data_IF_105176079301
#
_entry.id   IF_105176079301
#
_cell.length_a   1.000
_cell.length_b   1.000
_cell.length_c   1.000
_cell.angle_alpha   90.00
_cell.angle_beta   90.00
_cell.angle_gamma   90.00
#
_symmetry.space_group_name_H-M   'P 1'
#
loop_
_entity.id
_entity.type
_entity.pdbx_description
1 polymer ?
#
# COMPACT_ATOMS: atom_id res chain seq x y z
N UNK A 1 -3.22 -12.95 31.05
CA UNK A 1 -2.91 -13.48 29.63
C UNK A 1 -2.83 -13.26 28.58
N UNK A 2 -1.72 -13.35 27.58
CA UNK A 2 -1.61 -12.88 26.33
C UNK A 2 -2.37 -14.50 25.44
N UNK A 3 -3.00 -13.46 24.56
CA UNK A 3 -4.09 -14.83 23.35
C UNK A 3 -2.96 -15.06 22.78
N UNK A 4 -3.21 -16.54 22.53
CA UNK A 4 -2.22 -17.46 22.04
C UNK A 4 -2.08 -16.67 20.32
N UNK A 5 -2.83 -15.94 19.77
CA UNK A 5 -3.21 -15.89 18.40
C UNK A 5 -2.08 -14.68 18.25
N UNK A 6 -1.59 -14.09 19.55
CA UNK A 6 -0.54 -12.55 19.16
C UNK A 6 1.02 -13.25 18.90
N UNK A 7 1.24 -13.40 18.04
CA UNK A 7 2.89 -13.51 17.83
C UNK A 7 3.29 -12.54 17.23
N UNK A 8 4.40 -11.16 17.98
CA UNK A 8 4.30 -9.98 17.55
C UNK A 8 5.07 -10.37 15.59
N UNK A 9 4.80 -9.40 14.99
CA UNK A 9 5.13 -9.16 13.69
C UNK A 9 6.23 -9.87 13.18
N UNK A 10 6.79 -10.47 13.17
CA UNK A 10 8.25 -10.15 12.14
C UNK A 10 8.55 -9.46 11.05
N UNK A 11 9.19 -8.78 11.03
CA UNK A 11 8.95 -7.42 9.66
C UNK A 11 9.47 -8.16 8.41
N UNK A 12 8.86 -9.66 8.45
CA UNK A 12 9.08 -9.73 6.81
C UNK A 12 8.20 -8.92 6.25
N UNK A 13 9.24 -8.27 5.01
CA UNK A 13 8.48 -7.82 4.55
C UNK A 13 7.75 -8.17 2.82
N UNK A 14 6.19 -7.85 2.55
CA UNK A 14 5.76 -8.52 1.65
C UNK A 14 4.90 -7.70 0.71
N UNK A 15 5.27 -7.78 0.01
CA UNK A 15 4.70 -7.53 -1.49
C UNK A 15 3.29 -7.16 -1.42
N UNK A 16 3.23 -5.69 -1.71
CA UNK A 16 1.74 -5.12 -2.09
C UNK A 16 1.54 -5.67 -3.54
N UNK A 17 0.56 -6.43 -4.17
CA UNK A 17 -0.04 -7.46 -4.94
C UNK A 17 -0.88 -6.13 -5.87
N UNK A 18 -1.52 -5.32 -5.24
CA UNK A 18 -2.27 -4.36 -5.48
C UNK A 18 -1.20 -3.01 -6.64
N UNK A 19 -0.52 -2.90 -6.23
CA UNK A 19 0.76 -1.87 -7.06
C UNK A 19 0.69 -2.85 -8.32
N UNK A 20 1.23 -3.87 -8.16
CA UNK A 20 1.05 -4.65 -9.66
C UNK A 20 0.01 -4.31 -10.74
N UNK A 21 -0.98 -4.07 -10.49
CA UNK A 21 -2.26 -4.05 -10.97
C UNK A 21 -1.93 -2.79 -12.19
N UNK A 22 -0.86 -1.45 -11.41
CA UNK A 22 -1.07 -0.53 -12.16
C UNK A 22 0.08 -0.88 -13.57
N UNK A 23 -0.24 -0.56 -14.66
CA UNK A 23 0.59 -0.56 -16.02
C UNK A 23 2.30 0.10 -15.82
N UNK A 24 1.82 1.09 -14.87
CA UNK A 24 2.87 2.44 -14.78
C UNK A 24 4.26 1.41 -14.33
N UNK A 25 3.41 0.83 -12.78
CA UNK A 25 4.28 0.28 -11.77
C UNK A 25 4.84 -1.10 -12.83
N UNK A 26 4.24 -1.92 -13.61
CA UNK A 26 4.72 -2.93 -14.13
C UNK A 26 5.88 -2.56 -15.25
N UNK A 27 5.40 -1.51 -15.85
CA UNK A 27 6.30 -1.04 -16.90
C UNK A 27 7.65 -0.60 -16.40
N UNK A 28 7.34 0.95 -14.93
CA UNK A 28 9.20 0.89 -14.63
C UNK A 28 9.49 -0.37 -13.78
N UNK A 29 9.06 -1.39 -13.66
CA UNK A 29 9.78 -2.41 -12.66
C UNK A 29 10.55 -3.46 -13.74
N UNK A 30 9.86 -3.69 -15.32
CA UNK A 30 10.25 -4.23 -16.03
C UNK A 30 11.84 -3.22 -16.62
N UNK A 31 11.43 -1.83 -16.78
CA UNK A 31 12.96 -1.05 -17.10
C UNK A 31 13.51 -1.50 -16.13
N UNK A 32 13.81 -1.28 -14.91
CA UNK A 32 14.70 -1.50 -13.66
C UNK A 32 15.27 -3.12 -13.59
N UNK A 33 14.39 -4.08 -14.67
CA UNK A 33 14.96 -5.26 -14.17
C UNK A 33 15.96 -5.12 -15.66
N UNK A 34 15.49 -4.78 -16.53
CA UNK A 34 16.26 -4.55 -17.84
C UNK A 34 17.86 -4.24 -17.61
N UNK A 35 17.84 -2.73 -17.01
CA UNK A 35 18.74 -1.76 -17.14
C UNK A 35 19.91 -2.38 -15.63
N UNK A 36 19.14 -2.98 -14.65
CA UNK A 36 20.08 -3.90 -13.71
C UNK A 36 20.62 -5.12 -14.08
N UNK A 37 19.90 -6.12 -15.27
CA UNK A 37 20.60 -7.03 -15.82
C UNK A 37 21.72 -6.56 -17.05
N UNK A 38 21.34 -5.58 -17.71
CA UNK A 38 22.54 -4.96 -18.58
C UNK A 38 23.41 -4.63 -17.82
N UNK A 39 23.51 -4.11 -17.10
CA UNK A 39 24.81 -3.31 -16.25
C UNK A 39 25.42 -4.73 -15.40
N UNK A 40 24.73 -5.29 -15.13
CA UNK A 40 25.58 -6.71 -13.95
C UNK A 40 25.54 -8.16 -14.97
N UNK A 41 25.04 -8.15 -16.22
CA UNK A 41 25.44 -9.71 -16.56
C UNK A 41 27.14 -10.00 -17.51
N UNK A 42 27.76 -9.02 -17.39
CA UNK A 42 29.17 -8.55 -17.95
C UNK A 42 30.02 -9.39 -16.46
N UNK A 43 29.87 -9.04 -15.54
CA UNK A 43 30.30 -9.26 -13.99
C UNK A 43 30.94 -10.79 -13.70
N UNK A 44 32.03 -11.36 -13.48
CA UNK A 44 32.34 -12.45 -13.38
C UNK A 44 31.37 -13.13 -11.92
N UNK A 45 30.08 -12.78 -11.19
CA UNK A 45 29.16 -12.91 -10.57
C UNK A 45 28.81 -13.83 -10.48
N UNK A 46 28.49 -14.57 -9.31
CA UNK A 46 27.99 -15.80 -9.41
C UNK A 46 26.59 -15.58 -9.35
N UNK A 47 25.90 -16.84 -10.22
CA UNK A 47 24.41 -16.51 -10.40
C UNK A 47 23.15 -15.99 -8.90
N UNK A 48 23.63 -17.09 -7.89
CA UNK A 48 22.91 -16.80 -6.47
C UNK A 48 23.30 -15.00 -5.92
N UNK A 49 24.37 -14.52 -6.14
CA UNK A 49 24.50 -12.77 -5.95
C UNK A 49 23.60 -11.71 -7.03
N UNK A 50 24.05 -12.18 -7.97
CA UNK A 50 23.20 -11.41 -9.28
C UNK A 50 21.33 -11.66 -8.99
N UNK A 51 21.25 -13.24 -8.37
CA UNK A 51 19.32 -13.59 -7.90
C UNK A 51 19.31 -12.46 -7.07
N UNK A 52 20.07 -12.88 -5.36
CA UNK A 52 19.52 -11.85 -4.71
C UNK A 52 19.54 -10.59 -4.69
N UNK A 53 20.99 -9.60 -5.79
CA UNK A 53 20.64 -8.82 -5.65
C UNK A 53 19.71 -8.07 -6.40
N UNK A 54 19.01 -8.55 -7.60
CA UNK A 54 18.13 -8.15 -8.58
C UNK A 54 16.49 -7.83 -7.52
N UNK A 55 16.61 -9.16 -7.22
CA UNK A 55 15.19 -9.18 -6.24
C UNK A 55 15.22 -8.16 -4.74
N UNK A 56 16.48 -7.38 -4.44
CA UNK A 56 16.38 -6.31 -3.46
C UNK A 56 16.30 -4.89 -3.94
N UNK A 57 16.79 -5.02 -5.56
CA UNK A 57 16.15 -4.00 -6.45
C UNK A 57 14.64 -3.41 -6.52
N UNK A 58 14.19 -4.71 -6.82
CA UNK A 58 12.65 -4.73 -7.44
C UNK A 58 11.84 -4.20 -5.91
N UNK A 59 12.41 -4.98 -5.15
CA UNK A 59 11.98 -4.55 -3.48
C UNK A 59 11.99 -3.09 -3.10
N UNK A 60 13.08 -2.40 -3.20
CA UNK A 60 13.51 -1.03 -3.22
C UNK A 60 12.62 -0.39 -4.36
N UNK A 61 12.43 -0.44 -5.07
CA UNK A 61 11.64 0.19 -6.15
C UNK A 61 10.05 -0.03 -5.78
N UNK A 62 9.46 -1.11 -5.54
CA UNK A 62 8.27 -0.95 -5.11
C UNK A 62 7.86 -0.74 -3.69
N UNK A 63 9.12 -0.89 -2.78
CA UNK A 63 9.05 0.15 -1.16
C UNK A 63 8.82 1.60 -1.59
N UNK A 64 9.64 1.99 -2.40
CA UNK A 64 9.41 3.63 -2.94
C UNK A 64 8.40 4.06 -3.64
N UNK A 65 7.51 3.26 -4.58
CA UNK A 65 6.30 3.58 -5.37
C UNK A 65 4.89 3.54 -4.10
N UNK A 66 5.48 2.70 -3.30
CA UNK A 66 4.09 2.29 -2.09
C UNK A 66 4.52 3.51 -0.58
N UNK A 67 6.00 4.30 -0.77
CA UNK A 67 5.97 5.09 0.29
C UNK A 67 5.20 6.54 -0.65
N UNK A 68 5.36 6.76 -1.64
CA UNK A 68 5.00 7.88 -2.63
C UNK A 68 3.36 7.67 -2.60
N UNK A 69 2.54 6.59 -2.97
CA UNK A 69 1.42 6.42 -2.57
C UNK A 69 0.78 6.89 -1.63
N UNK A 70 1.81 6.16 -0.86
CA UNK A 70 0.85 6.71 1.15
C UNK A 70 1.12 8.05 0.98
N UNK A 71 2.19 9.04 0.62
CA UNK A 71 2.77 10.23 0.86
C UNK A 71 1.75 11.08 0.03
N UNK A 72 0.77 10.69 -1.09
CA UNK A 72 0.27 11.42 -1.82
C UNK A 72 -0.92 11.28 -1.31
N UNK A 73 -1.42 9.97 -0.76
CA UNK A 73 -2.59 9.73 -0.04
C UNK A 73 -3.06 10.58 1.19
N UNK A 74 -1.66 10.74 2.02
CA UNK A 74 -2.11 11.36 3.16
C UNK A 74 -2.32 13.10 2.92
N UNK A 75 -1.33 13.75 2.05
CA UNK A 75 -1.86 14.63 1.41
C UNK A 75 -3.44 15.16 0.85
N UNK A 76 -3.93 13.46 0.35
CA UNK A 76 -5.01 14.35 -0.40
C UNK A 76 -6.36 14.22 1.08
N UNK A 77 -6.09 13.47 1.91
CA UNK A 77 -7.13 13.31 3.36
C UNK A 77 -6.19 14.58 3.75
N UNK A 78 -5.56 15.48 4.17
CA UNK A 78 -5.07 16.74 4.62
C UNK A 78 -6.00 17.73 3.42
N UNK A 79 -5.73 17.63 2.41
CA UNK A 79 -6.24 18.82 1.29
C UNK A 79 -8.30 18.49 1.92
N UNK A 80 -8.65 17.29 1.88
CA UNK A 80 -10.16 17.27 2.21
C UNK A 80 -10.06 17.74 3.83
N UNK A 81 -9.71 17.22 4.52
CA UNK A 81 -9.77 18.13 5.89
C UNK A 81 -9.51 19.59 5.98
N UNK A 82 -8.74 20.24 5.02
CA UNK A 82 -8.83 22.22 5.44
C UNK A 82 -10.09 22.50 4.50
N UNK A 83 -10.71 21.35 3.27
CA UNK A 83 -11.58 22.22 2.77
C UNK A 83 -12.84 21.74 3.94
N UNK A 84 -12.74 20.92 4.36
CA UNK A 84 -14.30 20.76 5.55
C UNK A 84 -13.99 22.30 6.38
N UNK A 85 -12.78 22.17 7.15
CA UNK A 85 -12.91 23.54 8.32
C UNK A 85 -13.04 25.07 7.22
N UNK A 86 -12.85 24.88 6.28
CA UNK A 86 -13.39 26.09 5.27
C UNK A 86 -14.78 26.04 4.81
N UNK A 87 -14.97 25.43 4.75
CA UNK A 87 -16.72 25.30 4.92
C UNK A 87 -17.45 25.35 5.73
N UNK A 88 -17.22 24.63 7.08
CA UNK A 88 -17.66 25.10 8.09
C UNK A 88 -17.43 25.83 9.21
N UNK A 89 -16.34 26.62 9.13
CA UNK A 89 -15.83 28.45 9.45
C UNK A 89 -17.37 29.52 8.46
N UNK A 90 -17.23 29.29 7.15
CA UNK A 90 -18.19 29.31 6.22
C UNK A 90 -20.12 29.54 6.69
N UNK A 91 -20.08 27.83 6.95
CA UNK A 91 -21.19 27.98 7.11
C UNK A 91 -21.71 28.40 8.60
N UNK A 92 -20.81 28.41 9.78
CA UNK A 92 -21.30 29.16 11.14
C UNK A 92 -21.35 30.57 10.90
N UNK A 93 -21.03 31.32 9.75
CA UNK A 93 -21.24 32.44 9.40
C UNK A 93 -22.64 32.93 9.04
N UNK A 94 -22.67 32.47 7.38
CA UNK A 94 -23.78 32.53 6.59
C UNK A 94 -25.21 31.44 7.13
N UNK A 95 -25.13 30.67 7.75
CA UNK A 95 -26.16 29.41 7.69
C UNK A 95 -26.67 28.77 6.07
N UNK A 96 -25.79 29.17 5.02
CA UNK A 96 -26.21 28.59 3.81
C UNK A 96 -26.70 27.20 3.93
N UNK A 97 -27.32 27.06 3.23
CA UNK A 97 -27.34 25.57 2.75
C UNK A 97 -26.95 25.02 1.64
N UNK A 98 -26.04 25.90 0.58
CA UNK A 98 -25.32 25.80 -0.23
C UNK A 98 -24.10 24.97 0.40
N UNK A 99 -23.62 25.44 1.16
CA UNK A 99 -22.63 24.98 2.52
C UNK A 99 -22.49 23.92 3.06
N UNK A 100 -23.94 23.15 3.34
CA UNK A 100 -24.07 22.36 3.41
C UNK A 100 -24.17 20.95 2.16
N UNK A 101 -24.60 21.66 1.01
CA UNK A 101 -24.35 20.52 0.29
C UNK A 101 -23.44 20.29 -0.35
N UNK A 102 -22.12 21.14 -0.28
CA UNK A 102 -20.93 21.18 -0.52
C UNK A 102 -20.27 20.17 0.67
N UNK A 103 -20.54 20.42 1.61
CA UNK A 103 -20.03 19.53 3.17
C UNK A 103 -20.05 18.07 2.86
N UNK A 104 -21.38 17.74 2.42
CA UNK A 104 -22.28 16.34 1.94
C UNK A 104 -21.28 16.13 0.76
N UNK A 105 -21.03 16.61 -0.17
CA UNK A 105 -19.88 15.91 -1.83
C UNK A 105 -18.68 16.03 -0.97
N UNK A 106 -17.95 16.95 -0.04
CA UNK A 106 -16.64 16.14 0.72
C UNK A 106 -16.84 15.02 1.24
N UNK A 107 -17.94 14.97 2.40
CA UNK A 107 -17.61 13.80 3.29
C UNK A 107 -18.00 12.79 2.59
N UNK A 108 -18.44 12.56 1.20
CA UNK A 108 -18.56 11.21 0.56
C UNK A 108 -17.30 11.29 -0.07
N UNK A 109 -16.13 12.20 -0.64
CA UNK A 109 -15.37 11.86 -0.82
C UNK A 109 -14.03 11.21 -0.16
N UNK A 110 -14.56 12.05 1.09
CA UNK A 110 -13.89 11.25 2.39
C UNK A 110 -13.94 9.53 2.57
N UNK A 111 -15.12 9.78 2.46
CA UNK A 111 -15.87 7.98 2.95
C UNK A 111 -15.53 6.80 1.74
N UNK A 112 -15.48 7.47 0.34
CA UNK A 112 -15.06 7.05 -0.89
C UNK A 112 -13.55 6.43 -0.43
N UNK A 113 -12.64 7.22 0.12
CA UNK A 113 -11.46 7.08 0.34
C UNK A 113 -11.03 5.92 1.51
N UNK A 114 -12.04 6.07 2.21
CA UNK A 114 -11.52 5.48 3.54
C UNK A 114 -12.05 4.29 3.13
N UNK A 115 -13.14 3.63 2.85
CA UNK A 115 -13.54 2.46 1.89
C UNK A 115 -12.26 1.61 1.46
N UNK A 116 -11.68 2.60 0.55
CA UNK A 116 -10.59 1.87 -0.27
C UNK A 116 -9.84 1.28 0.34
N UNK A 117 -9.56 2.20 1.84
CA UNK A 117 -8.33 1.58 2.89
C UNK A 117 -8.65 0.44 3.44
N UNK A 118 -9.72 0.70 3.91
CA UNK A 118 -10.70 -0.41 4.96
C UNK A 118 -10.58 -1.76 4.04
N UNK A 119 -10.81 -1.72 2.57
CA UNK A 119 -10.54 -3.04 1.99
C UNK A 119 -9.28 -3.40 1.49
N UNK A 120 -8.44 -2.49 1.49
CA UNK A 120 -7.15 -2.83 1.30
C UNK A 120 -6.55 -3.30 2.52
N UNK A 121 -6.79 -3.03 3.59
CA UNK A 121 -6.27 -3.71 4.84
C UNK A 121 -7.39 -5.43 5.24
N UNK A 122 -8.62 -5.24 5.06
CA UNK A 122 -9.13 -6.64 4.57
C UNK A 122 -8.36 -7.58 4.03
N UNK A 123 -7.99 -7.30 2.57
CA UNK A 123 -7.21 -8.04 1.82
C UNK A 123 -5.86 -8.32 2.46
N UNK A 124 -4.85 -7.36 3.25
CA UNK A 124 -3.71 -7.64 4.34
C UNK A 124 -3.90 -8.49 5.32
N UNK A 125 -5.13 -8.52 5.91
CA UNK A 125 -5.49 -9.61 7.18
C UNK A 125 -5.85 -11.04 6.60
N UNK A 126 -6.69 -10.87 5.69
CA UNK A 126 -6.85 -12.29 4.97
C UNK A 126 -5.83 -13.09 4.34
N UNK A 127 -4.69 -12.31 3.45
CA UNK A 127 -3.39 -12.80 3.09
C UNK A 127 -2.69 -13.61 4.22
N UNK A 128 -2.50 -12.70 5.10
CA UNK A 128 -1.73 -13.24 6.33
C UNK A 128 -2.54 -14.21 6.69
N UNK A 129 -3.70 -14.35 6.71
CA UNK A 129 -4.43 -15.74 7.86
C UNK A 129 -4.40 -16.81 6.55
N UNK A 130 -4.58 -16.70 5.43
CA UNK A 130 -4.21 -17.20 4.55
C UNK A 130 -2.40 -18.33 4.21
N UNK A 131 -1.95 -17.47 4.20
CA UNK A 131 -0.28 -17.77 4.36
C UNK A 131 -0.12 -18.40 5.89
N UNK A 132 -0.55 -18.35 6.87
CA UNK A 132 -0.82 -19.05 8.18
C UNK A 132 -1.37 -20.13 8.04
N UNK A 133 -2.73 -20.27 7.87
CA UNK A 133 -3.21 -21.76 7.56
C UNK A 133 -3.02 -22.51 6.73
N UNK A 134 -2.03 -22.40 5.42
CA UNK A 134 -1.44 -23.37 4.79
C UNK A 134 -0.45 -24.10 5.55
N UNK A 135 -0.31 -23.42 6.82
CA UNK A 135 0.75 -24.65 8.00
C UNK A 135 -0.14 -25.20 8.54
N UNK A 136 -1.30 -25.25 8.59
CA UNK A 136 -2.51 -26.11 9.60
C UNK A 136 -2.05 -28.12 8.19
N UNK A 137 -1.56 -27.80 7.46
CA UNK A 137 -1.27 -28.99 6.37
C UNK A 137 0.22 -29.81 6.86
N UNK A 138 0.76 -28.88 7.67
CA UNK A 138 2.08 -29.56 8.34
C UNK A 138 1.56 -29.36 9.74
N UNK A 139 0.74 -29.61 10.02
CA UNK A 139 0.64 -30.00 11.94
C UNK A 139 -0.42 -31.62 11.40
N UNK A 140 -1.13 -31.46 10.43
CA UNK A 140 -1.83 -32.58 10.03
C UNK A 140 -1.10 -33.80 9.71
N UNK A 141 0.28 -33.43 9.14
CA UNK A 141 1.05 -34.61 8.79
C UNK A 141 2.42 -35.20 9.56
N UNK A 142 1.97 -35.10 11.35
CA UNK A 142 2.33 -35.42 12.29
C UNK A 142 1.56 -36.94 12.41
#
# INVERSE_FOLDING_TARGET
MASPFFKPRERIWCLNESLLLEDEVRTGVREALIDYFKENTNLDTAWTNLWESHNNVIQGVLISIGANKKKARSEQIRNILDKIAIVDLRHKQTLAETDLSEFLSIRKDLASLNTQQHFSMLQKSRRFFCELSNKCGRLLAS
#
